data_IF_630154908837
#
_entry.id   IF_630154908837
#
_cell.length_a   1.000
_cell.length_b   1.000
_cell.length_c   1.000
_cell.angle_alpha   90.00
_cell.angle_beta   90.00
_cell.angle_gamma   90.00
#
_symmetry.space_group_name_H-M   'P 1'
#
loop_
_entity.id
_entity.type
_entity.pdbx_description
1 polymer ?
#
# COMPACT_ATOMS: atom_id res chain seq x y z
N UNK A 1 2.54 25.74 5.87
CA UNK A 1 1.30 25.12 5.42
C UNK A 1 1.08 25.17 3.82
N UNK A 2 0.89 24.12 3.02
CA UNK A 2 0.06 24.33 1.55
C UNK A 2 -0.76 25.41 1.34
N UNK A 3 -0.48 26.14 0.24
CA UNK A 3 -1.92 27.28 -0.09
C UNK A 3 -2.70 26.20 -0.76
N UNK A 4 -4.25 26.48 -0.89
CA UNK A 4 -5.52 26.11 -1.07
C UNK A 4 -5.14 25.76 -2.68
N UNK A 5 -4.23 26.38 -3.58
CA UNK A 5 -3.79 26.23 -5.05
C UNK A 5 -2.67 25.24 -5.47
N UNK A 6 -1.86 24.56 -4.15
CA UNK A 6 -1.31 24.12 -4.41
C UNK A 6 -1.14 22.56 -3.63
N UNK A 7 -2.16 22.99 -2.79
CA UNK A 7 -3.26 21.49 -2.28
C UNK A 7 -3.83 20.81 -3.60
N UNK A 8 -4.76 21.95 -4.50
CA UNK A 8 -5.75 21.49 -5.74
C UNK A 8 -4.55 20.69 -6.31
N UNK A 9 -3.39 21.28 -6.77
CA UNK A 9 -2.25 21.06 -7.63
C UNK A 9 -1.87 19.34 -7.18
N UNK A 10 -1.18 19.32 -6.00
CA UNK A 10 -1.10 18.46 -5.87
C UNK A 10 -1.95 17.15 -6.35
N UNK A 11 -3.34 17.00 -5.11
CA UNK A 11 -4.53 16.65 -5.25
C UNK A 11 -4.66 16.21 -7.31
N UNK A 12 -4.19 17.13 -8.13
CA UNK A 12 -5.08 16.44 -9.38
C UNK A 12 -3.43 15.39 -9.76
N UNK A 13 -2.44 15.50 -9.01
CA UNK A 13 -1.36 14.57 -9.76
C UNK A 13 -1.71 13.17 -8.75
N UNK A 14 -2.61 12.80 -8.09
CA UNK A 14 -2.86 11.69 -7.40
C UNK A 14 -4.52 11.84 -7.66
N UNK A 15 -4.33 10.90 -9.24
CA UNK A 15 -4.77 10.36 -9.96
C UNK A 15 -4.87 9.08 -10.52
N UNK A 16 -5.62 8.02 -10.74
CA UNK A 16 -5.07 6.90 -11.56
C UNK A 16 -5.34 7.32 -12.81
N UNK A 17 -4.07 5.87 -13.63
CA UNK A 17 -4.44 6.56 -15.13
C UNK A 17 -6.24 6.06 -16.00
N UNK A 18 -7.14 5.44 -15.27
CA UNK A 18 -8.31 4.86 -15.50
C UNK A 18 -8.89 4.72 -14.02
N UNK A 19 -10.28 4.74 -13.89
CA UNK A 19 -10.68 4.21 -12.61
C UNK A 19 -10.72 2.80 -12.28
N UNK A 20 -10.69 2.77 -11.30
CA UNK A 20 -10.76 1.53 -10.60
C UNK A 20 -12.09 0.26 -11.88
N UNK A 21 -11.43 -0.76 -11.85
CA UNK A 21 -12.55 -1.53 -12.53
C UNK A 21 -12.68 -3.16 -11.66
N UNK A 22 -13.96 -2.89 -11.34
CA UNK A 22 -13.84 -4.26 -10.04
C UNK A 22 -14.54 -5.32 -10.95
N UNK A 23 -14.33 -6.72 -10.73
CA UNK A 23 -13.96 -8.24 -11.13
C UNK A 23 -14.66 -8.81 -10.35
N UNK A 24 -15.17 -9.88 -10.56
CA UNK A 24 -16.18 -11.08 -9.68
C UNK A 24 -15.75 -12.13 -10.28
N UNK A 25 -15.21 -13.43 -9.14
CA UNK A 25 -14.79 -14.58 -9.48
C UNK A 25 -13.70 -14.85 -9.62
N UNK A 26 -12.40 -14.11 -9.09
CA UNK A 26 -11.20 -13.77 -9.72
C UNK A 26 -10.00 -14.79 -9.97
N UNK A 27 -10.23 -15.37 -8.64
CA UNK A 27 -9.40 -17.03 -8.57
C UNK A 27 -11.04 -18.46 -8.27
N UNK A 28 -10.27 -19.26 -8.56
CA UNK A 28 -11.12 -20.59 -8.57
C UNK A 28 -11.21 -20.94 -7.21
N UNK A 29 -11.89 -21.65 -7.20
CA UNK A 29 -12.11 -22.44 -5.32
C UNK A 29 -10.65 -23.18 -4.99
N UNK A 30 -10.45 -23.84 -6.10
CA UNK A 30 -8.90 -24.43 -5.69
C UNK A 30 -7.44 -23.86 -6.01
N UNK A 31 -7.57 -22.27 -6.41
CA UNK A 31 -6.56 -21.43 -6.01
C UNK A 31 -7.05 -21.10 -4.85
N UNK A 32 -7.89 -20.59 -4.14
CA UNK A 32 -8.60 -19.63 -3.24
C UNK A 32 -7.89 -20.49 -2.04
N UNK A 33 -8.31 -22.17 -1.81
CA UNK A 33 -7.65 -23.14 -1.18
C UNK A 33 -6.08 -22.79 -0.85
N UNK A 34 -5.22 -23.32 -1.89
CA UNK A 34 -3.66 -23.13 -2.36
C UNK A 34 -3.25 -22.05 -1.48
N UNK A 35 -3.80 -20.89 -1.95
CA UNK A 35 -3.45 -19.35 -1.22
C UNK A 35 -3.66 -19.92 0.05
N UNK A 36 -4.52 -20.18 0.66
CA UNK A 36 -4.95 -19.86 2.01
C UNK A 36 -3.97 -20.92 2.95
N UNK A 37 -3.93 -22.08 2.68
CA UNK A 37 -3.13 -23.55 2.75
C UNK A 37 -1.19 -23.09 2.96
N UNK A 38 -1.17 -22.03 1.36
CA UNK A 38 0.76 -21.56 1.84
C UNK A 38 0.07 -20.70 2.68
N UNK A 39 -0.36 -19.69 3.19
CA UNK A 39 -0.17 -18.55 4.48
C UNK A 39 -0.43 -19.24 5.29
N UNK A 40 -1.23 -20.20 5.56
CA UNK A 40 -1.44 -21.31 6.98
C UNK A 40 -0.27 -21.88 6.88
N UNK A 41 0.40 -22.47 6.15
CA UNK A 41 1.53 -23.57 6.84
C UNK A 41 2.95 -22.94 6.93
N UNK A 42 3.25 -21.69 6.02
CA UNK A 42 4.66 -20.79 6.21
C UNK A 42 4.97 -19.78 6.82
N UNK A 43 3.70 -19.53 7.84
CA UNK A 43 3.90 -18.50 8.97
C UNK A 43 5.05 -19.15 10.25
N UNK A 44 5.51 -18.62 10.77
CA UNK A 44 4.59 -17.19 11.39
C UNK A 44 4.94 -15.42 10.20
N UNK A 45 3.85 -14.94 9.88
CA UNK A 45 3.67 -13.74 9.43
C UNK A 45 3.98 -12.21 9.82
N UNK A 46 4.67 -11.62 10.19
CA UNK A 46 4.80 -10.14 10.98
C UNK A 46 3.99 -9.08 9.95
N UNK A 47 3.53 -8.58 11.54
CA UNK A 47 2.75 -6.93 11.06
C UNK A 47 3.57 -6.23 10.03
N UNK A 48 2.40 -5.67 9.23
CA UNK A 48 3.09 -4.99 7.79
C UNK A 48 3.86 -3.71 8.30
N UNK A 49 3.67 -3.06 9.43
CA UNK A 49 4.66 -1.83 9.89
C UNK A 49 5.92 -2.55 9.94
N UNK A 50 5.97 -3.70 10.73
CA UNK A 50 7.28 -4.23 11.24
C UNK A 50 8.14 -4.55 9.81
N UNK A 51 7.71 -4.53 8.61
CA UNK A 51 7.95 -5.00 7.34
C UNK A 51 8.74 -3.52 6.88
N UNK A 52 8.77 -2.22 7.37
CA UNK A 52 8.65 -1.09 6.72
C UNK A 52 9.74 -0.53 7.53
N UNK A 53 10.16 -0.86 9.11
CA UNK A 53 10.46 -0.16 9.78
C UNK A 53 11.29 -1.50 10.68
N UNK A 54 12.07 -1.17 11.06
CA UNK A 54 13.64 -1.99 11.77
C UNK A 54 12.96 -1.99 13.44
N UNK A 55 12.43 -1.07 13.65
CA UNK A 55 11.84 -1.12 14.71
C UNK A 55 10.81 -0.27 15.58
N UNK A 56 10.08 -0.38 16.83
CA UNK A 56 8.94 0.72 16.82
C UNK A 56 9.38 1.81 17.29
N UNK A 57 10.91 2.02 17.88
CA UNK A 57 11.64 3.09 17.84
C UNK A 57 11.92 3.67 16.79
N UNK A 58 12.71 3.17 15.47
CA UNK A 58 12.29 3.87 13.80
C UNK A 58 10.66 4.25 13.77
N UNK A 59 10.00 3.46 13.96
CA UNK A 59 8.41 3.92 13.63
C UNK A 59 7.90 5.26 14.16
N UNK A 60 8.34 5.14 15.12
CA UNK A 60 7.91 6.10 16.35
C UNK A 60 8.62 7.72 15.61
N UNK A 61 9.57 7.79 15.65
CA UNK A 61 10.54 8.72 15.36
C UNK A 61 10.26 9.32 13.56
N UNK A 62 10.01 8.15 12.97
CA UNK A 62 9.72 8.66 11.31
C UNK A 62 8.35 8.98 11.07
N UNK A 63 7.58 8.73 12.13
CA UNK A 63 5.73 9.51 12.63
C UNK A 63 5.65 10.11 13.27
N UNK A 64 6.57 10.64 14.26
CA UNK A 64 6.59 12.21 15.28
C UNK A 64 6.02 13.35 14.36
N UNK A 65 6.74 13.58 12.84
CA UNK A 65 6.26 15.15 12.28
C UNK A 65 4.94 14.98 11.65
N UNK A 66 4.50 14.01 11.94
CA UNK A 66 2.68 13.91 11.30
C UNK A 66 2.21 14.47 12.04
N UNK A 67 2.61 14.63 13.10
CA UNK A 67 1.40 14.97 14.58
C UNK A 67 1.08 17.08 14.40
N UNK A 68 0.64 17.55 15.44
CA UNK A 68 0.82 18.55 15.52
C UNK A 68 1.50 19.21 16.53
N UNK A 69 2.43 19.90 17.02
CA UNK A 69 3.53 20.28 18.20
C UNK A 69 2.37 20.26 19.56
N UNK A 70 2.87 19.70 20.07
CA UNK A 70 2.61 19.32 21.56
C UNK A 70 2.08 18.01 21.62
N UNK A 71 1.56 17.44 20.52
CA UNK A 71 1.22 15.95 20.37
C UNK A 71 2.31 15.00 20.59
N UNK A 72 2.32 13.89 21.64
CA UNK A 72 3.38 13.12 21.77
C UNK A 72 2.30 11.43 21.24
N UNK A 73 2.40 10.45 20.34
CA UNK A 73 1.84 9.40 19.35
C UNK A 73 2.26 8.51 20.49
N UNK A 74 1.93 7.72 20.75
CA UNK A 74 1.68 6.46 21.46
C UNK A 74 1.56 5.27 19.96
N UNK A 75 3.00 4.25 20.19
CA UNK A 75 2.57 3.16 19.94
C UNK A 75 1.66 2.49 19.14
N UNK A 76 0.81 2.35 20.22
CA UNK A 76 -0.65 2.19 19.65
C UNK A 76 -1.52 2.14 18.85
N UNK A 77 -1.29 3.84 18.33
CA UNK A 77 -1.83 4.52 17.11
C UNK A 77 -1.60 3.84 16.27
N UNK A 78 -0.57 3.16 16.17
CA UNK A 78 -0.14 2.69 14.69
C UNK A 78 -0.13 0.88 14.52
N UNK A 79 -0.39 0.31 15.82
CA UNK A 79 -0.71 -0.96 15.97
C UNK A 79 -1.93 -1.15 15.25
N UNK A 80 -2.22 -1.97 14.37
CA UNK A 80 -3.19 -2.95 13.82
C UNK A 80 -3.01 -4.19 13.33
N UNK A 81 -3.99 -5.01 13.83
CA UNK A 81 -3.71 -6.48 13.48
C UNK A 81 -3.57 -6.99 11.60
N UNK A 82 -2.99 -6.59 11.14
CA UNK A 82 -2.34 -6.55 10.13
C UNK A 82 -1.07 -6.55 9.38
N UNK A 83 -1.53 -8.38 8.98
CA UNK A 83 -0.18 -9.18 9.11
C UNK A 83 0.16 -9.39 6.93
N UNK A 84 1.38 -9.03 6.95
CA UNK A 84 1.62 -9.28 5.59
C UNK A 84 2.67 -10.66 5.21
N UNK A 85 2.71 -10.83 4.24
CA UNK A 85 3.52 -11.68 3.16
C UNK A 85 3.98 -11.62 1.88
N UNK A 86 5.01 -12.21 1.56
CA UNK A 86 5.32 -12.32 0.12
C UNK A 86 4.89 -13.91 -0.46
N UNK A 87 3.90 -13.76 -1.92
CA UNK A 87 3.47 -14.90 -2.04
C UNK A 87 4.55 -15.11 -3.60
N UNK A 88 5.37 -14.27 -4.21
CA UNK A 88 5.95 -13.86 -4.98
C UNK A 88 6.79 -12.70 -5.57
N UNK A 89 7.88 -12.65 -5.66
CA UNK A 89 8.45 -11.18 -5.52
C UNK A 89 9.53 -10.64 -7.20
N UNK A 90 9.87 -9.91 -7.37
CA UNK A 90 10.78 -9.52 -8.59
C UNK A 90 10.65 -10.88 -9.77
N UNK A 91 9.19 -10.49 -10.32
CA UNK A 91 8.69 -11.99 -11.23
C UNK A 91 8.86 -13.56 -10.88
N UNK A 92 9.37 -13.61 -9.51
CA UNK A 92 9.67 -15.26 -9.35
C UNK A 92 8.64 -15.44 -8.02
N UNK A 93 7.86 -16.87 -8.48
CA UNK A 93 7.07 -17.12 -7.92
C UNK A 93 7.97 -17.90 -6.61
N UNK A 94 7.25 -17.70 -4.87
CA UNK A 94 8.18 -18.03 -3.70
C UNK A 94 7.64 -19.76 -3.45
N UNK A 95 6.50 -20.13 -4.18
CA UNK A 95 6.19 -21.24 -3.36
C UNK A 95 5.03 -21.60 -5.12
N UNK A 96 5.72 -22.95 -5.09
CA UNK A 96 5.46 -23.95 -6.85
C UNK A 96 4.08 -23.68 -6.84
N UNK A 97 3.06 -24.01 -5.88
CA UNK A 97 1.73 -24.45 -6.19
C UNK A 97 1.15 -23.59 -6.29
N UNK A 98 1.55 -21.92 -6.46
CA UNK A 98 0.77 -20.42 -6.52
C UNK A 98 1.38 -20.18 -7.81
N UNK A 99 1.85 -20.75 -8.78
CA UNK A 99 3.12 -20.96 -9.95
C UNK A 99 1.56 -19.83 -11.07
N UNK A 100 0.23 -21.00 -11.13
CA UNK A 100 -0.77 -20.41 -12.06
C UNK A 100 -1.67 -18.87 -11.32
N UNK A 101 -1.35 -18.78 -9.91
CA UNK A 101 -2.28 -17.41 -9.30
C UNK A 101 -1.14 -16.83 -9.81
N UNK A 102 0.22 -16.57 -10.31
CA UNK A 102 0.70 -15.35 -10.19
C UNK A 102 0.72 -14.95 -11.73
N UNK A 103 1.62 -16.54 -12.62
CA UNK A 103 1.56 -16.34 -14.24
C UNK A 103 0.04 -16.59 -15.17
N UNK A 104 -0.45 -15.38 -14.30
CA UNK A 104 -1.94 -15.31 -14.37
C UNK A 104 -2.07 -14.86 -16.19
N UNK A 105 -2.44 -15.63 -16.90
CA UNK A 105 -2.58 -14.67 -18.63
C UNK A 105 -4.05 -13.59 -18.54
N UNK A 106 -4.85 -14.27 -17.28
CA UNK A 106 -6.52 -13.28 -17.57
C UNK A 106 -5.61 -11.82 -16.95
N UNK A 107 -5.12 -12.27 -15.69
CA UNK A 107 -4.21 -10.70 -15.15
C UNK A 107 -3.57 -9.88 -15.97
N UNK A 108 -2.37 -10.60 -16.62
CA UNK A 108 -1.85 -10.00 -17.71
C UNK A 108 -2.71 -8.94 -18.38
N UNK A 109 -3.56 -9.70 -19.13
CA UNK A 109 -4.67 -8.85 -19.97
C UNK A 109 -5.57 -7.88 -19.18
N UNK A 110 -5.50 -8.02 -18.09
CA UNK A 110 -6.17 -7.18 -17.32
C UNK A 110 -5.31 -5.81 -17.10
N UNK A 111 -4.27 -6.24 -17.00
CA UNK A 111 -3.21 -5.11 -16.33
C UNK A 111 -2.52 -4.24 -18.14
N UNK A 112 -2.81 -5.07 -19.06
CA UNK A 112 -2.45 -4.56 -20.84
C UNK A 112 -4.00 -3.10 -20.71
N UNK A 113 -5.18 -3.94 -20.94
CA UNK A 113 -6.15 -3.45 -21.04
C UNK A 113 -6.43 -2.04 -19.91
N UNK A 114 -6.06 -2.14 -18.74
CA UNK A 114 -6.06 -0.95 -17.82
C UNK A 114 -5.42 0.23 -18.35
N UNK A 115 -4.30 0.17 -18.84
CA UNK A 115 -3.41 0.96 -19.67
C UNK A 115 -3.49 1.12 -20.97
N UNK A 116 -4.08 0.31 -21.91
CA UNK A 116 -3.78 0.31 -23.02
C UNK A 116 -2.95 0.34 -23.85
N UNK A 117 -2.27 -0.77 -23.24
CA UNK A 117 -0.65 -0.98 -23.23
C UNK A 117 -0.31 -2.62 -24.50
N UNK A 118 0.49 -2.49 -24.90
CA UNK A 118 1.21 -4.10 -25.44
C UNK A 118 1.56 -5.01 -24.45
N UNK A 119 2.71 -4.17 -23.60
CA UNK A 119 3.15 -5.03 -22.54
C UNK A 119 2.81 -4.99 -21.34
N UNK A 120 3.09 -6.84 -20.47
CA UNK A 120 2.83 -6.55 -18.99
C UNK A 120 3.74 -7.69 -18.36
N UNK A 121 4.45 -7.14 -17.35
CA UNK A 121 5.41 -8.17 -16.93
C UNK A 121 4.75 -8.49 -15.63
N UNK A 122 4.85 -9.53 -14.52
CA UNK A 122 4.32 -10.06 -13.57
C UNK A 122 5.58 -9.55 -12.55
N UNK A 123 5.00 -8.86 -11.24
CA UNK A 123 6.32 -8.01 -10.41
C UNK A 123 6.68 -9.09 -9.10
N UNK A 124 4.63 -8.80 -8.61
CA UNK A 124 4.88 -9.16 -7.41
C UNK A 124 3.69 -10.05 -7.09
N UNK A 125 3.51 -10.46 -6.40
CA UNK A 125 1.97 -11.32 -5.60
C UNK A 125 2.14 -11.42 -3.72
N UNK A 126 2.05 -10.19 -3.00
CA UNK A 126 1.68 -10.30 -1.90
C UNK A 126 0.32 -10.64 -1.40
N UNK A 127 0.35 -11.15 0.06
CA UNK A 127 -1.08 -10.75 0.82
C UNK A 127 -1.00 -10.41 2.12
N UNK A 128 -2.34 -9.39 2.48
CA UNK A 128 -2.47 -8.68 3.47
C UNK A 128 -3.32 -9.88 4.51
N UNK A 129 -3.07 -10.19 5.89
CA UNK A 129 -4.88 -10.60 6.28
C UNK A 129 -4.62 -9.95 7.50
N UNK A 130 -6.06 -9.24 7.80
CA UNK A 130 -6.88 -8.81 8.71
C UNK A 130 -7.92 -9.17 9.84
N UNK A 131 -6.98 -9.55 11.02
CA UNK A 131 -8.58 -9.98 12.49
C UNK A 131 -9.27 -8.46 12.13
N UNK A 132 -9.99 -8.74 12.89
CA UNK A 132 -11.63 -7.89 13.51
C UNK A 132 -10.72 -6.94 13.79
N UNK A 133 -10.69 -5.59 13.51
CA UNK A 133 -10.32 -3.96 14.14
C UNK A 133 -11.12 -3.04 13.31
N UNK A 134 -11.69 -1.89 14.06
CA UNK A 134 -11.76 -0.61 13.41
C UNK A 134 -10.52 0.01 12.20
N UNK A 135 -10.88 0.53 11.42
CA UNK A 135 -9.70 0.61 10.59
C UNK A 135 -9.19 2.11 11.00
N UNK A 136 -7.92 2.19 11.50
CA UNK A 136 -7.20 3.51 11.37
C UNK A 136 -5.95 4.04 10.28
N UNK A 137 -6.80 3.29 9.49
CA UNK A 137 -5.78 4.13 7.67
C UNK A 137 -6.81 4.96 7.25
N UNK A 138 -6.17 6.51 7.35
CA UNK A 138 -7.02 7.61 6.65
C UNK A 138 -6.90 7.41 5.45
N UNK A 139 -5.89 6.68 4.85
CA UNK A 139 -6.26 6.86 3.47
C UNK A 139 -4.13 6.94 2.88
N UNK A 140 -3.71 5.93 2.05
CA UNK A 140 -2.61 6.12 1.65
C UNK A 140 -2.22 6.16 -0.03
N UNK A 141 -1.18 6.27 -0.04
CA UNK A 141 -0.78 5.91 -1.07
C UNK A 141 -0.19 4.08 -1.72
N UNK A 142 0.07 3.62 -2.39
CA UNK A 142 0.84 2.64 -2.36
C UNK A 142 2.50 3.29 -2.96
N UNK A 143 3.40 2.52 -2.80
CA UNK A 143 4.75 3.30 -3.32
C UNK A 143 5.09 3.22 -4.77
N UNK A 144 5.22 4.19 -5.69
CA UNK A 144 6.06 4.23 -6.77
C UNK A 144 6.89 3.74 -6.88
N UNK A 145 6.77 3.19 -8.30
CA UNK A 145 8.61 2.76 -8.81
C UNK A 145 9.06 3.67 -10.19
N UNK A 146 10.29 4.04 -10.43
CA UNK A 146 10.28 5.20 -11.47
C UNK A 146 11.60 4.57 -12.17
N UNK A 147 11.86 4.14 -13.38
CA UNK A 147 13.06 4.31 -14.03
C UNK A 147 14.48 4.76 -13.68
N UNK A 148 15.11 3.93 -12.85
CA UNK A 148 16.56 4.34 -11.96
C UNK A 148 16.38 4.34 -10.33
N UNK A 149 14.53 4.64 -9.81
CA UNK A 149 14.74 4.77 -8.78
C UNK A 149 13.86 3.72 -8.02
N UNK A 150 14.41 2.78 -7.78
CA UNK A 150 13.23 1.93 -6.84
C UNK A 150 13.23 1.56 -5.76
N UNK A 151 12.88 0.95 -4.81
CA UNK A 151 12.52 0.11 -3.64
C UNK A 151 13.79 -1.01 -3.48
N UNK A 152 14.84 -1.14 -4.15
CA UNK A 152 15.58 -1.48 -4.25
C UNK A 152 17.11 -0.98 -4.04
N UNK A 153 16.80 0.73 -4.20
CA UNK A 153 17.99 1.44 -4.34
C UNK A 153 17.82 2.97 -3.81
N UNK A 154 16.38 2.76 -3.46
CA UNK A 154 16.20 3.67 -2.66
C UNK A 154 15.10 4.01 -1.80
N UNK A 155 15.14 4.52 -0.49
CA UNK A 155 13.97 4.53 0.61
C UNK A 155 12.73 4.68 0.15
N UNK A 156 11.62 4.12 0.72
CA UNK A 156 10.35 4.60 0.54
C UNK A 156 9.71 6.06 0.62
N UNK A 157 10.30 6.56 1.09
CA UNK A 157 10.17 8.16 1.42
C UNK A 157 10.22 8.81 0.33
N UNK A 158 11.35 8.09 -0.43
CA UNK A 158 11.80 9.29 -1.81
C UNK A 158 11.17 9.01 -2.68
N UNK A 159 10.55 7.67 -3.21
CA UNK A 159 10.00 7.24 -3.76
C UNK A 159 8.14 7.65 -3.82
N UNK A 160 7.90 8.03 -2.45
CA UNK A 160 6.57 8.52 -2.17
C UNK A 160 6.80 10.14 -2.79
N UNK A 161 7.29 10.78 -2.19
CA UNK A 161 7.84 11.92 -2.70
C UNK A 161 7.94 12.41 -3.85
N UNK A 162 8.51 11.76 -4.62
CA UNK A 162 8.54 11.62 -5.71
C UNK A 162 7.00 11.37 -6.46
N UNK A 163 6.24 10.51 -6.28
CA UNK A 163 5.03 10.35 -6.93
C UNK A 163 4.02 11.50 -6.64
N UNK A 164 4.43 11.98 -5.08
CA UNK A 164 3.01 13.03 -4.78
C UNK A 164 3.63 14.28 -5.52
N UNK A 165 5.33 14.77 -5.76
CA UNK A 165 5.39 15.73 -6.31
C UNK A 165 4.78 16.04 -7.90
N UNK A 166 4.59 14.95 -8.51
CA UNK A 166 4.45 15.14 -10.24
C UNK A 166 5.07 15.25 -10.66
N UNK A 167 6.37 15.68 -10.25
CA UNK A 167 8.24 16.19 -11.86
C UNK A 167 8.62 14.66 -12.51
N UNK A 168 7.84 13.60 -11.83
CA UNK A 168 8.63 12.34 -12.82
C UNK A 168 7.84 11.48 -13.40
N UNK A 169 6.60 12.23 -13.85
CA UNK A 169 5.74 11.23 -14.50
C UNK A 169 6.35 10.10 -16.02
N UNK A 170 7.39 11.56 -16.22
CA UNK A 170 7.88 10.74 -17.32
C UNK A 170 8.92 9.29 -17.26
N UNK A 171 9.22 9.31 -15.68
CA UNK A 171 10.25 8.25 -15.18
C UNK A 171 9.07 7.02 -14.80
N UNK A 172 8.01 7.63 -14.51
CA UNK A 172 7.14 6.64 -13.66
C UNK A 172 6.84 4.63 -14.49
N UNK A 173 7.23 4.35 -13.61
CA UNK A 173 6.90 3.14 -14.14
C UNK A 173 5.26 2.51 -13.69
N UNK A 174 4.93 2.20 -15.14
CA UNK A 174 3.18 2.46 -14.94
C UNK A 174 3.40 0.72 -13.96
N UNK A 175 1.99 0.48 -13.45
CA UNK A 175 1.74 -0.45 -12.38
C UNK A 175 0.26 -0.92 -12.72
N UNK A 176 0.11 -2.04 -12.72
CA UNK A 176 -1.27 -2.60 -12.37
C UNK A 176 -1.60 -3.31 -11.57
N UNK A 177 -2.65 -3.29 -10.71
CA UNK A 177 -2.88 -4.21 -9.60
C UNK A 177 -4.15 -4.72 -9.95
N UNK A 178 -4.03 -6.24 -9.20
CA UNK A 178 -5.28 -6.89 -9.41
C UNK A 178 -5.27 -6.89 -8.24
N UNK A 179 -6.44 -6.46 -7.45
CA UNK A 179 -6.24 -6.96 -5.61
C UNK A 179 -7.43 -7.30 -5.21
N UNK A 180 -7.54 -8.64 -4.50
CA UNK A 180 -9.09 -9.76 -4.52
C UNK A 180 -9.07 -9.75 -3.02
N UNK A 181 -10.25 -9.68 -2.98
CA UNK A 181 -10.62 -9.98 -1.45
C UNK A 181 -11.31 -11.47 -1.00
N UNK A 182 -10.94 -11.95 -0.12
CA UNK A 182 -11.66 -12.81 0.98
C UNK A 182 -12.32 -12.51 1.80
N UNK A 183 -13.81 -11.85 2.09
CA UNK A 183 -14.20 -12.03 3.25
C UNK A 183 -15.55 -11.84 3.07
N UNK A 184 -15.92 -12.19 4.03
CA UNK A 184 -18.02 -12.77 4.26
C UNK A 184 -18.45 -11.50 5.17
N UNK A 185 -17.39 -10.29 5.98
CA UNK A 185 -17.49 -9.49 6.60
C UNK A 185 -18.34 -7.81 5.91
N UNK A 186 -19.68 -7.56 6.90
CA UNK A 186 -20.17 -6.22 5.91
C UNK A 186 -19.25 -5.24 6.07
N UNK A 187 -18.48 -4.98 6.95
CA UNK A 187 -17.65 -3.92 7.49
C UNK A 187 -16.27 -3.90 6.33
N UNK A 188 -16.24 -5.01 5.68
CA UNK A 188 -14.65 -4.80 5.00
C UNK A 188 -14.64 -4.55 3.65
N UNK A 189 -15.45 -3.84 3.34
CA UNK A 189 -15.10 -2.71 1.87
C UNK A 189 -13.90 -2.03 1.51
N UNK A 190 -14.08 -1.51 0.38
CA UNK A 190 -12.71 -0.55 0.06
C UNK A 190 -12.81 0.72 -0.45
N UNK A 191 -12.35 1.79 0.46
CA UNK A 191 -12.81 3.36 0.02
C UNK A 191 -11.59 3.76 -0.77
N UNK A 192 -12.02 4.57 -1.97
CA UNK A 192 -10.99 5.16 -2.82
C UNK A 192 -11.27 6.38 -3.56
N UNK A 193 -10.25 7.57 -3.90
CA UNK A 193 -10.74 7.97 -4.14
C UNK A 193 -10.02 8.61 -5.58
N UNK A 194 -10.63 8.34 -6.67
CA UNK A 194 -10.44 8.17 -8.17
C UNK A 194 -9.84 9.74 -8.78
N UNK A 195 -10.79 10.56 -8.38
CA UNK A 195 -10.34 12.11 -8.70
C UNK A 195 -9.69 13.08 -8.22
N UNK A 196 -9.07 12.32 -7.08
CA UNK A 196 -8.09 12.46 -5.93
C UNK A 196 -8.39 13.14 -4.62
N UNK A 197 -7.55 12.96 -3.78
CA UNK A 197 -8.12 12.93 -1.79
C UNK A 197 -8.78 14.23 -1.31
N UNK A 198 -9.00 15.36 -2.50
CA UNK A 198 -10.25 16.37 -2.16
C UNK A 198 -11.22 16.34 -2.99
N UNK A 199 -11.80 15.21 -3.08
CA UNK A 199 -12.70 15.27 -4.21
C UNK A 199 -13.36 13.88 -3.31
N UNK A 200 -15.01 13.53 -3.82
CA UNK A 200 -15.54 12.76 -3.52
C UNK A 200 -15.12 10.86 -3.04
N UNK A 201 -15.26 10.24 -2.31
CA UNK A 201 -14.85 8.98 -2.45
C UNK A 201 -15.81 8.17 -3.07
N UNK A 202 -15.47 6.63 -3.95
CA UNK A 202 -15.78 5.73 -4.13
C UNK A 202 -15.36 4.44 -3.13
N UNK A 203 -16.52 3.47 -3.20
CA UNK A 203 -16.45 2.79 -2.41
C UNK A 203 -16.15 0.96 -3.39
N UNK A 204 -15.81 0.46 -3.23
CA UNK A 204 -16.29 -1.90 -3.42
C UNK A 204 -16.52 -1.80 -1.91
N UNK A 205 -18.33 -2.04 -2.69
CA UNK A 205 -19.06 -2.60 -1.26
C UNK A 205 -19.10 -4.43 -0.85
N UNK A 206 -18.80 -3.97 0.64
CA UNK A 206 -18.90 -5.48 1.24
C UNK A 206 -20.55 -6.12 0.53
N UNK A 207 -19.96 -7.59 1.15
CA UNK A 207 -19.26 -8.36 1.17
C UNK A 207 -18.56 -8.52 -0.05
N UNK A 208 -17.07 -8.94 0.33
CA UNK A 208 -16.19 -8.61 -0.80
C UNK A 208 -14.74 -9.90 -0.80
N UNK A 209 -16.17 -11.11 -1.30
CA UNK A 209 -15.43 -12.40 -0.94
C UNK A 209 -15.04 -12.94 -2.71
N UNK A 210 -14.02 -13.08 -3.34
CA UNK A 210 -13.45 -13.13 -4.34
C UNK A 210 -13.99 -12.69 -5.42
N UNK A 211 -14.08 -11.21 -4.92
CA UNK A 211 -14.27 -9.78 -5.97
C UNK A 211 -12.87 -8.99 -5.92
N UNK A 212 -12.39 -8.36 -6.66
CA UNK A 212 -11.56 -7.53 -6.92
C UNK A 212 -11.18 -6.57 -7.80
N UNK A 213 -9.97 -5.77 -7.69
CA UNK A 213 -10.50 -4.45 -8.21
C UNK A 213 -9.03 -4.70 -9.39
N UNK A 214 -9.27 -4.48 -10.53
CA UNK A 214 -7.85 -4.00 -11.39
C UNK A 214 -7.64 -2.58 -11.77
N UNK A 215 -6.71 -1.81 -10.89
CA UNK A 215 -5.90 -0.33 -10.36
C UNK A 215 -4.70 0.27 -10.44
N UNK A 216 -4.22 1.23 -9.87
CA UNK A 216 -3.28 1.74 -9.79
C UNK A 216 -3.27 2.72 -8.87
N UNK A 217 -3.06 1.62 -7.41
CA UNK A 217 -2.88 2.67 -6.28
C UNK A 217 -1.40 3.33 -6.20
N UNK A 218 -0.55 3.27 -6.92
CA UNK A 218 0.37 4.34 -6.67
C UNK A 218 0.39 5.74 -6.57
N UNK A 219 -0.88 5.90 -7.29
CA UNK A 219 -1.30 7.25 -7.82
C UNK A 219 -2.73 7.48 -7.35
N UNK A 220 -3.36 6.49 -6.64
CA UNK A 220 -4.64 6.80 -6.25
C UNK A 220 -4.84 6.53 -4.59
N UNK A 221 -5.13 7.99 -4.09
CA UNK A 221 -5.24 7.48 -2.43
C UNK A 221 -6.69 6.27 -2.29
N UNK A 222 -6.28 5.39 -1.19
CA UNK A 222 -7.26 4.03 -1.10
C UNK A 222 -7.07 3.71 0.49
N UNK A 223 -7.63 2.91 1.01
CA UNK A 223 -8.14 2.46 2.44
C UNK A 223 -8.47 1.34 2.36
N UNK A 224 -8.24 0.65 3.18
CA UNK A 224 -9.50 -0.60 3.31
C UNK A 224 -10.30 -0.35 4.26
N UNK A 225 -11.69 -1.11 4.72
CA UNK A 225 -12.50 -0.34 5.44
C UNK A 225 -12.14 -1.15 6.90
N UNK A 226 -12.66 -0.72 7.82
CA UNK A 226 -13.23 -1.81 9.23
C UNK A 226 -13.71 -2.99 8.84
N UNK A 227 -12.34 -3.98 9.71
CA UNK A 227 -12.85 -5.57 9.74
C UNK A 227 -13.72 -5.64 10.41
N UNK A 228 -14.94 -6.12 10.66
CA UNK A 228 -15.82 -6.40 11.94
C UNK A 228 -16.07 -5.40 11.99
N UNK A 229 -16.94 -4.95 13.64
CA UNK A 229 -18.05 -4.04 14.03
C UNK A 229 -16.78 -2.95 14.44
N UNK A 230 -17.15 -1.34 13.98
CA UNK A 230 -16.64 0.12 13.90
C UNK A 230 -16.21 0.23 15.01
N UNK A 231 -16.65 -0.15 16.19
CA UNK A 231 -16.34 -0.44 17.91
C UNK A 231 -15.32 -1.58 18.20
N UNK A 232 -14.90 -2.09 17.00
CA UNK A 232 -13.69 -3.25 17.36
C UNK A 232 -12.74 -2.89 17.70
N UNK A 233 -12.21 -3.23 18.66
CA UNK A 233 -10.74 -2.90 19.38
C UNK A 233 -9.95 -4.28 18.78
N UNK A 234 -8.49 -3.52 18.60
CA UNK A 234 -7.49 -4.36 18.27
C UNK A 234 -7.44 -5.56 19.48
N UNK A 235 -6.75 -6.79 19.29
CA UNK A 235 -6.09 -7.60 19.90
C UNK A 235 -5.65 -6.98 21.14
N UNK A 236 -6.06 -6.93 22.61
CA UNK A 236 -5.28 -6.68 23.71
C UNK A 236 -3.56 -7.63 23.87
N UNK A 237 -2.93 -6.28 24.01
CA UNK A 237 -1.37 -6.96 24.10
C UNK A 237 -0.83 -6.79 22.61
N UNK A 238 -1.72 -6.85 21.19
CA UNK A 238 -1.12 -6.41 20.33
C UNK A 238 0.47 -5.61 19.93
N UNK A 239 1.36 -5.74 19.64
CA UNK A 239 2.98 -5.04 20.07
C UNK A 239 3.21 -5.09 18.00
N UNK A 240 4.64 -4.28 18.47
CA UNK A 240 5.34 -4.09 17.08
C UNK A 240 5.80 -5.76 16.38
N UNK A 241 6.27 -6.74 17.28
CA UNK A 241 6.40 -8.02 17.01
C UNK A 241 5.82 -8.83 17.38
N UNK A 242 4.29 -8.90 17.62
CA UNK A 242 3.20 -10.10 16.93
C UNK A 242 3.41 -10.36 15.97
N UNK A 243 3.11 -11.48 15.85
CA UNK A 243 3.17 -12.50 14.85
C UNK A 243 1.85 -13.27 14.44
N UNK A 244 1.72 -13.43 13.12
CA UNK A 244 0.21 -13.98 12.74
C UNK A 244 0.41 -15.45 12.25
N UNK A 245 -0.10 -16.61 12.72
CA UNK A 245 0.30 -18.26 12.28
C UNK A 245 -0.88 -18.56 12.07
N UNK A 246 -1.08 -19.58 11.09
CA UNK A 246 -1.72 -21.15 11.16
C UNK A 246 -1.29 -21.77 12.48
N UNK A 247 -2.53 -22.29 12.85
CA UNK A 247 -3.16 -23.11 13.96
C UNK A 247 -2.20 -24.09 13.92
N UNK A 248 -1.72 -25.00 14.28
CA UNK A 248 -0.82 -26.11 13.65
C UNK A 248 -2.20 -27.59 14.15
N UNK A 249 -2.98 -27.17 15.20
CA UNK A 249 -4.20 -27.79 15.96
C UNK A 249 -5.78 -27.80 14.59
N UNK A 250 -5.71 -26.90 14.39
CA UNK A 250 -6.76 -26.48 13.61
C UNK A 250 -7.00 -25.96 12.16
N UNK A 251 -7.07 -26.35 10.99
CA UNK A 251 -6.32 -25.44 9.57
C UNK A 251 -7.76 -24.14 9.18
N UNK A 252 -8.43 -24.04 10.14
CA UNK A 252 -9.53 -22.89 9.92
C UNK A 252 -9.19 -21.91 11.27
N UNK A 253 -8.50 -22.51 11.94
CA UNK A 253 -7.99 -20.97 12.86
C UNK A 253 -6.54 -20.83 12.78
N UNK A 254 -6.34 -19.55 13.22
CA UNK A 254 -5.25 -18.76 13.10
C UNK A 254 -5.27 -18.04 14.46
N UNK A 255 -3.48 -17.69 14.87
CA UNK A 255 -3.07 -17.84 16.32
C UNK A 255 -2.01 -16.04 16.08
N UNK A 256 -2.45 -15.02 16.59
CA UNK A 256 -1.50 -13.99 17.15
C UNK A 256 -0.65 -14.66 18.00
N UNK A 257 0.31 -14.43 18.01
CA UNK A 257 1.20 -14.88 19.15
C UNK A 257 2.47 -13.60 19.57
N UNK A 258 2.86 -13.18 20.60
CA UNK A 258 4.05 -12.72 21.02
C UNK A 258 4.71 -13.61 21.36
N UNK A 259 6.11 -13.71 20.66
CA UNK A 259 6.88 -15.33 20.89
C UNK A 259 5.77 -16.69 21.08
N UNK A 260 6.32 -16.86 22.56
CA UNK A 260 4.77 -18.47 22.51
C UNK A 260 3.82 -18.48 23.14
N UNK A 261 3.60 -17.17 23.78
CA UNK A 261 2.19 -16.54 24.31
C UNK A 261 1.22 -16.27 23.18
N UNK A 262 0.03 -17.04 23.07
CA UNK A 262 -1.24 -16.59 22.00
C UNK A 262 -2.08 -15.28 23.07
N UNK A 263 -1.95 -14.33 22.34
CA UNK A 263 -3.06 -13.48 22.73
C UNK A 263 -4.64 -13.56 22.08
N UNK A 264 -4.28 -14.04 20.27
CA UNK A 264 -5.61 -14.06 20.09
C UNK A 264 -5.74 -15.45 19.45
N UNK A 265 -7.18 -15.47 19.07
CA UNK A 265 -7.52 -16.99 18.21
C UNK A 265 -8.84 -16.39 16.96
N UNK A 266 -8.39 -16.64 15.80
CA UNK A 266 -9.24 -16.63 15.01
C UNK A 266 -9.72 -17.49 14.27
N UNK A 267 -11.28 -17.74 13.48
CA UNK A 267 -11.66 -18.57 12.99
C UNK A 267 -11.28 -17.81 11.48
N UNK A 268 -11.19 -18.64 10.19
CA UNK A 268 -10.93 -18.09 8.59
C UNK A 268 -12.06 -17.28 8.11
N UNK A 269 -12.93 -17.46 9.04
CA UNK A 269 -14.44 -16.74 8.32
C UNK A 269 -14.92 -15.81 9.03
N UNK A 270 -14.01 -14.87 10.03
CA UNK A 270 -13.20 -13.84 10.78
C UNK A 270 -12.36 -12.80 10.39
N UNK A 271 -11.71 -13.30 9.16
CA UNK A 271 -10.83 -12.99 8.66
C UNK A 271 -10.72 -12.03 7.83
N UNK A 272 -10.45 -10.69 7.13
CA UNK A 272 -10.14 -10.14 5.50
C UNK A 272 -8.77 -10.61 4.97
N UNK A 273 -9.14 -11.53 4.10
CA UNK A 273 -7.54 -11.99 3.38
C UNK A 273 -7.80 -11.17 1.69
N UNK A 274 -6.74 -10.54 1.97
CA UNK A 274 -6.37 -9.90 0.79
C UNK A 274 -5.32 -10.52 -0.10
N UNK A 275 -5.32 -10.28 -1.38
CA UNK A 275 -3.79 -11.05 -2.46
C UNK A 275 -3.83 -9.90 -3.75
N UNK A 276 -2.70 -9.09 -3.53
CA UNK A 276 -2.61 -8.15 -4.07
C UNK A 276 -1.43 -8.99 -5.15
N UNK A 277 -2.13 -8.95 -6.83
CA UNK A 277 -0.90 -9.22 -7.94
C UNK A 277 -0.82 -8.25 -8.66
N UNK A 278 0.67 -7.63 -8.33
CA UNK A 278 0.68 -6.66 -9.65
C UNK A 278 1.83 -6.71 -10.92
N UNK A 279 1.94 -6.18 -12.03
CA UNK A 279 2.48 -6.29 -12.90
C UNK A 279 2.80 -4.67 -13.43
N UNK A 280 3.82 -4.24 -13.92
CA UNK A 280 5.05 -3.78 -14.60
C UNK A 280 4.16 -3.47 -16.41
N UNK A 281 4.12 -2.52 -16.56
CA UNK A 281 3.12 -2.17 -17.89
C UNK A 281 3.44 -1.46 -19.08
N UNK A 282 3.98 -1.47 -20.14
CA UNK A 282 4.71 -0.83 -20.93
C UNK A 282 3.95 -0.55 -22.19
N UNK A 283 3.31 0.80 -22.68
CA UNK A 283 2.82 1.34 -23.54
C UNK A 283 3.18 0.29 -25.13
N UNK A 284 4.07 0.53 -25.31
CA UNK A 284 5.01 -0.44 -26.56
C UNK A 284 6.76 -0.96 -26.35
N UNK A 285 7.09 -1.51 -26.97
CA UNK A 285 8.26 -1.98 -27.35
C UNK A 285 9.67 -1.22 -26.84
N UNK A 286 9.54 0.06 -27.15
CA UNK A 286 10.39 0.85 -26.58
C UNK A 286 10.71 1.86 -25.28
N UNK A 287 9.36 1.92 -24.74
CA UNK A 287 9.36 1.91 -23.36
C UNK A 287 9.77 0.99 -22.61
N UNK A 288 9.19 -0.56 -22.68
CA UNK A 288 9.52 -2.18 -22.40
C UNK A 288 11.79 -1.91 -22.33
N UNK A 289 11.70 -1.69 -23.73
CA UNK A 289 13.41 -1.63 -23.99
C UNK A 289 13.74 -0.65 -22.76
N UNK A 290 14.31 0.55 -22.78
CA UNK A 290 14.25 1.66 -21.64
C UNK A 290 13.92 1.59 -20.29
N UNK A 291 12.93 0.36 -19.87
CA UNK A 291 12.96 0.08 -18.87
C UNK A 291 14.02 -1.24 -18.41
N UNK A 292 14.44 -2.19 -18.93
CA UNK A 292 15.28 -3.14 -19.40
C UNK A 292 16.91 -2.89 -19.66
N UNK A 293 16.75 -2.06 -20.43
CA UNK A 293 18.50 -1.37 -20.05
C UNK A 293 18.82 -0.37 -19.74
N UNK A 294 18.10 0.44 -19.04
CA UNK A 294 18.22 1.22 -18.05
C UNK A 294 19.04 3.13 -18.97
N UNK A 295 18.45 2.97 -19.86
CA UNK A 295 18.50 3.94 -20.88
C UNK A 295 18.79 5.36 -20.78
N UNK A 296 17.65 5.67 -19.79
CA UNK A 296 16.88 6.94 -19.36
C UNK A 296 16.91 6.73 -17.84
N UNK A 297 17.73 5.98 -16.88
CA UNK A 297 16.91 6.04 -15.85
C UNK A 297 17.95 7.25 -15.14
N UNK A 298 16.67 8.05 -13.78
CA UNK A 298 17.26 8.82 -13.23
C UNK A 298 18.12 8.81 -12.02
N UNK A 299 18.88 9.23 -11.63
CA UNK A 299 19.53 9.03 -10.50
C UNK A 299 18.88 9.39 -9.03
N UNK A 300 19.40 9.24 -8.18
CA UNK A 300 19.03 9.79 -6.89
C UNK A 300 19.32 11.14 -6.69
N UNK A 301 20.56 11.49 -7.02
CA UNK A 301 21.05 12.70 -7.23
C UNK A 301 20.05 13.88 -7.88
N UNK A 302 19.88 13.73 -8.97
CA UNK A 302 19.26 14.27 -9.76
C UNK A 302 18.22 14.20 -9.46
N UNK A 303 17.53 12.89 -8.84
CA UNK A 303 15.67 13.32 -8.34
C UNK A 303 16.19 14.53 -7.22
N UNK A 304 16.47 13.98 -6.83
CA UNK A 304 16.67 15.38 -5.30
C UNK A 304 16.78 17.00 -5.65
N UNK A 305 17.82 17.10 -6.92
CA UNK A 305 18.09 18.16 -7.64
C UNK A 305 16.84 18.62 -7.72
N UNK A 306 16.21 17.97 -8.77
CA UNK A 306 15.19 18.25 -9.31
C UNK A 306 13.73 19.18 -8.35
N UNK A 307 13.50 18.21 -7.68
CA UNK A 307 12.83 18.56 -6.29
C UNK A 307 13.18 20.36 -5.37
N UNK A 308 14.39 20.04 -5.28
CA UNK A 308 14.82 21.03 -4.53
C UNK A 308 14.93 22.59 -5.35
N UNK A 309 15.27 22.13 -6.89
CA UNK A 309 15.18 23.09 -8.05
C UNK A 309 13.31 23.64 -7.92
N UNK A 310 12.69 22.99 -7.85
CA UNK A 310 11.26 22.93 -7.99
C UNK A 310 10.76 23.67 -6.95
N UNK A 311 11.03 23.47 -5.48
CA UNK A 311 10.85 24.24 -4.60
C UNK A 311 11.23 25.58 -4.60
N UNK A 312 12.74 25.85 -4.56
CA UNK A 312 13.30 26.81 -5.12
C UNK A 312 12.73 28.04 -5.93
N UNK A 313 12.27 27.31 -6.97
CA UNK A 313 11.29 28.07 -8.10
C UNK A 313 9.54 28.58 -7.75
N UNK A 314 9.25 27.97 -6.52
CA UNK A 314 8.22 28.14 -5.37
C UNK A 314 8.47 28.83 -4.18
N UNK A 315 9.31 29.48 -4.38
CA UNK A 315 9.86 30.78 -3.26
C UNK A 315 10.12 29.67 -1.64
N UNK A 316 10.51 28.54 -1.52
CA UNK A 316 10.63 27.29 -0.50
C UNK A 316 12.32 27.10 -0.57
N UNK A 317 13.05 27.73 0.04
CA UNK A 317 14.92 27.31 0.26
C UNK A 317 14.76 26.12 1.04
N UNK A 318 15.54 25.35 0.25
CA UNK A 318 15.88 23.98 1.27
C UNK A 318 17.09 23.76 0.42
N UNK A 319 18.58 23.76 1.32
CA UNK A 319 19.47 23.09 1.19
C UNK A 319 19.56 21.92 0.96
N UNK A 320 20.48 21.50 0.35
CA UNK A 320 20.62 19.93 0.07
C UNK A 320 21.95 19.63 1.32
N UNK A 321 21.44 18.42 2.26
CA UNK A 321 22.68 18.23 2.87
C UNK A 321 23.92 17.51 2.19
N UNK A 322 25.03 16.97 2.91
CA UNK A 322 26.27 16.09 2.68
C UNK A 322 25.27 14.31 2.48
N UNK A 323 24.36 14.28 3.30
CA UNK A 323 23.83 12.68 3.49
C UNK A 323 22.12 12.76 3.13
N UNK A 324 21.44 12.96 2.38
CA UNK A 324 19.92 13.58 2.10
C UNK A 324 19.21 12.40 2.31
N UNK A 325 19.42 11.85 1.81
CA UNK A 325 18.64 10.40 2.19
C UNK A 325 18.82 9.95 3.68
N UNK A 326 19.43 10.37 4.81
CA UNK A 326 19.74 9.90 6.02
C UNK A 326 19.14 11.32 6.94
N UNK A 327 19.46 12.44 6.63
CA UNK A 327 18.81 13.97 7.55
C UNK A 327 17.63 13.85 7.27
N UNK A 328 16.95 13.65 8.95
CA UNK A 328 15.51 13.67 8.81
C UNK A 328 14.99 15.02 9.29
N UNK A 329 15.65 16.27 9.15
CA UNK A 329 15.15 17.72 9.02
C UNK A 329 14.96 17.34 6.68
N UNK A 330 15.71 17.43 6.32
CA UNK A 330 15.55 17.21 4.96
C UNK A 330 14.47 16.49 4.30
N UNK A 331 14.55 15.21 4.99
CA UNK A 331 13.54 14.08 4.62
C UNK A 331 12.02 14.86 5.35
N UNK A 332 11.75 15.55 6.54
CA UNK A 332 10.89 16.10 6.94
C UNK A 332 10.17 17.76 5.86
N UNK A 333 11.24 17.60 5.59
CA UNK A 333 10.51 19.05 4.88
C UNK A 333 9.92 18.56 3.40
N UNK A 334 11.20 18.23 2.53
CA UNK A 334 10.66 17.32 1.46
C UNK A 334 9.23 16.40 1.51
N UNK A 335 8.94 16.02 2.13
CA UNK A 335 7.78 15.43 2.70
C UNK A 335 6.58 16.35 3.01
N UNK A 336 6.71 17.40 3.88
CA UNK A 336 6.11 18.69 4.26
C UNK A 336 5.65 19.46 3.06
N UNK A 337 6.64 19.80 1.48
CA UNK A 337 6.09 20.19 0.82
C UNK A 337 5.61 19.57 -0.55
N UNK A 338 5.53 18.23 -0.19
CA UNK A 338 4.46 17.47 -1.40
C UNK A 338 3.54 16.57 -0.82
N UNK A 339 3.49 16.58 0.44
CA UNK A 339 2.43 16.19 1.01
C UNK A 339 0.50 17.00 1.76
N UNK A 340 -0.39 16.64 0.91
CA UNK A 340 -1.83 17.00 1.04
C UNK A 340 -2.05 16.74 2.67
N UNK A 341 -1.73 15.74 3.22
CA UNK A 341 -2.36 14.99 4.14
C UNK A 341 -3.59 14.28 3.75
N UNK A 342 -4.31 13.58 5.04
CA UNK A 342 -5.24 12.65 4.44
C UNK A 342 -6.28 13.34 3.50
N UNK A 343 -7.32 12.70 2.86
CA UNK A 343 -8.65 13.18 2.37
C UNK A 343 -9.45 13.77 3.34
N UNK A 344 -10.25 14.58 2.90
CA UNK A 344 -10.93 15.39 2.81
C UNK A 344 -12.83 14.96 3.85
N UNK A 345 -12.76 14.15 2.93
CA UNK A 345 -14.28 13.13 2.87
C UNK A 345 -14.07 11.86 3.08
N UNK A 346 -14.89 10.92 3.73
CA UNK A 346 -15.11 10.23 3.76
C UNK A 346 -16.41 9.42 3.65
N UNK A 347 -16.75 8.33 3.37
CA UNK A 347 -18.11 7.85 3.17
C UNK A 347 -18.68 7.69 4.61
N UNK A 348 -20.23 8.03 4.57
CA UNK A 348 -20.65 7.90 6.28
C UNK A 348 -21.04 6.29 6.69
N UNK A 349 -21.03 5.33 5.53
CA UNK A 349 -20.75 4.15 6.10
C UNK A 349 -19.36 3.57 6.70
N UNK A 350 -18.25 3.89 5.90
CA UNK A 350 -17.02 3.81 6.58
C UNK A 350 -16.45 4.98 6.92
N UNK A 351 -16.75 5.40 8.31
CA UNK A 351 -15.96 6.63 8.83
C UNK A 351 -14.40 6.34 9.37
N UNK A 352 -13.95 7.20 9.42
CA UNK A 352 -12.88 7.10 10.05
C UNK A 352 -12.95 6.70 11.38
N UNK A 353 -12.31 5.73 12.35
CA UNK A 353 -12.58 5.75 13.74
C UNK A 353 -12.76 7.05 14.31
N UNK A 354 -13.06 7.01 15.32
CA UNK A 354 -13.41 7.60 16.62
C UNK A 354 -11.95 8.53 16.90
N UNK A 355 -10.77 7.70 17.02
CA UNK A 355 -9.80 7.69 17.39
C UNK A 355 -8.67 8.79 16.52
N UNK A 356 -9.29 8.91 15.55
CA UNK A 356 -8.39 9.62 13.97
C UNK A 356 -9.36 10.97 14.18
N UNK A 357 -10.27 11.55 14.97
CA UNK A 357 -10.88 12.38 14.62
C UNK A 357 -10.91 13.52 15.89
N UNK A 358 -9.86 12.36 17.18
CA UNK A 358 -9.72 13.38 18.65
C UNK A 358 -8.25 13.92 18.06
#
# INVERSE_FOLDING_TARGET
MLTDERRTELSNVLRPAAPPREIDNVYTADQRERLLNVVHAHGPWKLIIAQHFASADELMATMSGAFPEGFTPSLDLFLTPTFRGYLANYGAVLYPELHDCFYNATFLEHAKSYWNAEYAKPEMMLFNINGPCANRDPGHLDSPSFRGVRHENAPTWLCSVMGKSGLFTDYLIKMAQVITWFSLDEGSGFTYWPDGPLKAPARVLPPINNRGVVVQNEMMVHRGEANGPLDQQVPAGLAFDTVFAGDPADPNHWLLKNGDDVIARHHTDELRFLVHWSAEVFSDFEELKKNMDGSDDITIERAIGMMVDDLKGKGIQLDTPSDPLHDPTFIAALNAAYDLGGPTTYPEEAPLSAFQLA
#
